data_IF_183594034078
#
_entry.id   IF_183594034078
#
_cell.length_a   1.000
_cell.length_b   1.000
_cell.length_c   1.000
_cell.angle_alpha   90.00
_cell.angle_beta   90.00
_cell.angle_gamma   90.00
#
_symmetry.space_group_name_H-M   'P 1'
#
loop_
_entity.id
_entity.type
_entity.pdbx_description
1 polymer ?
#
# COMPACT_ATOMS: atom_id res chain seq x y z
N UNK A 1 9.11 18.72 -11.43
CA UNK A 1 8.25 18.53 -10.52
C UNK A 1 8.33 17.37 -10.51
N UNK A 2 8.90 16.70 -9.39
CA UNK A 2 8.56 15.20 -9.67
C UNK A 2 7.32 14.50 -9.37
N UNK A 3 6.83 13.68 -10.33
CA UNK A 3 5.41 13.04 -10.40
C UNK A 3 5.07 12.67 -8.92
N UNK A 4 4.20 13.04 -7.98
CA UNK A 4 3.82 12.84 -7.42
C UNK A 4 3.17 11.42 -6.28
N UNK A 5 2.67 10.78 -7.38
CA UNK A 5 2.11 9.05 -7.73
C UNK A 5 2.58 8.75 -9.05
N UNK A 6 3.63 8.02 -8.64
CA UNK A 6 3.96 6.92 -9.65
C UNK A 6 4.76 5.49 -8.95
N UNK A 7 4.57 5.69 -7.80
CA UNK A 7 4.95 4.45 -6.94
C UNK A 7 3.91 4.11 -6.11
N UNK A 8 3.46 2.44 -6.25
CA UNK A 8 2.67 1.99 -5.59
C UNK A 8 3.70 0.95 -4.07
N UNK A 9 3.63 1.18 -2.88
CA UNK A 9 4.56 0.46 -1.80
C UNK A 9 3.72 -0.51 -1.42
N UNK A 10 3.60 -1.82 -1.14
CA UNK A 10 2.58 -3.17 -0.59
C UNK A 10 3.23 -3.38 0.47
N UNK A 11 2.52 -3.73 1.73
CA UNK A 11 2.30 -4.16 2.93
C UNK A 11 0.89 -5.13 3.29
N UNK A 12 1.60 -6.62 3.43
CA UNK A 12 0.94 -7.48 3.97
C UNK A 12 0.72 -7.75 5.60
N UNK A 13 -0.32 -7.68 5.87
CA UNK A 13 -0.95 -8.20 7.56
C UNK A 13 -0.12 -9.33 7.51
N UNK A 14 1.09 -9.91 8.53
CA UNK A 14 1.54 -10.93 8.94
C UNK A 14 0.63 -12.10 8.86
N UNK A 15 -0.56 -11.69 9.51
CA UNK A 15 -1.53 -12.84 9.92
C UNK A 15 -2.69 -12.75 9.05
N UNK A 16 -2.43 -12.72 7.32
CA UNK A 16 -3.50 -12.20 6.36
C UNK A 16 -4.39 -13.42 6.18
N UNK A 17 -3.50 -14.90 6.56
CA UNK A 17 -4.38 -16.34 6.32
C UNK A 17 -5.64 -16.28 6.98
N UNK A 18 -5.80 -15.48 8.02
CA UNK A 18 -6.59 -15.62 9.43
C UNK A 18 -8.02 -14.84 8.59
N UNK A 19 -7.78 -14.02 7.34
CA UNK A 19 -8.54 -12.95 6.84
C UNK A 19 -8.22 -13.10 5.63
N UNK A 20 -8.55 -13.84 4.90
CA UNK A 20 -7.52 -13.60 3.27
C UNK A 20 -8.40 -13.04 1.99
N UNK A 21 -9.20 -12.56 2.36
CA UNK A 21 -10.52 -11.19 1.98
C UNK A 21 -8.87 -9.83 1.64
N UNK A 22 -8.81 -9.69 3.03
CA UNK A 22 -7.82 -8.79 3.35
C UNK A 22 -6.28 -8.91 3.49
N UNK A 23 -5.68 -8.57 2.33
CA UNK A 23 -4.40 -9.05 2.15
C UNK A 23 -3.04 -7.41 3.56
N UNK A 24 -4.12 -6.27 3.22
CA UNK A 24 -3.02 -5.56 3.46
C UNK A 24 -3.27 -3.82 3.09
N UNK A 25 -2.11 -3.18 2.94
CA UNK A 25 -2.30 -1.65 2.82
C UNK A 25 -1.59 -1.71 1.55
N UNK A 26 -1.53 -1.08 0.26
CA UNK A 26 -0.84 -0.68 -0.53
C UNK A 26 -1.04 1.06 -0.91
N UNK A 27 -0.15 1.91 -0.74
CA UNK A 27 -0.25 3.38 -0.38
C UNK A 27 0.87 3.69 -2.18
N UNK A 28 0.06 4.58 -3.18
CA UNK A 28 0.49 5.54 -3.64
C UNK A 28 1.32 6.34 -3.44
N UNK A 29 2.46 6.37 -3.76
CA UNK A 29 3.43 7.43 -3.51
C UNK A 29 4.40 8.03 -4.92
N UNK A 30 5.90 8.14 -4.00
CA UNK A 30 7.12 8.56 -5.23
C UNK A 30 8.19 7.73 -4.55
N UNK A 31 9.34 7.66 -5.28
CA UNK A 31 10.60 7.25 -4.64
C UNK A 31 11.18 8.43 -3.52
N UNK A 32 10.95 9.49 -3.63
CA UNK A 32 10.98 10.61 -2.83
C UNK A 32 10.78 10.71 -1.36
N UNK A 33 9.20 9.99 -1.53
CA UNK A 33 8.53 9.97 -0.16
C UNK A 33 8.59 8.44 0.35
N UNK A 34 9.09 7.15 -0.24
CA UNK A 34 8.73 6.28 0.06
C UNK A 34 9.67 6.06 0.66
N UNK A 35 10.58 6.09 1.43
CA UNK A 35 10.84 5.90 2.78
C UNK A 35 10.78 6.13 4.25
N UNK A 36 9.71 7.41 3.81
CA UNK A 36 9.46 8.20 5.00
C UNK A 36 7.44 7.46 5.27
N UNK A 37 7.26 6.86 3.81
CA UNK A 37 5.79 6.08 4.14
C UNK A 37 6.69 4.79 4.83
N UNK A 38 7.04 4.20 4.24
CA UNK A 38 7.54 2.71 4.68
C UNK A 38 8.10 2.65 5.97
N UNK A 39 8.48 3.54 6.60
CA UNK A 39 8.89 4.27 8.01
C UNK A 39 7.39 4.24 8.84
N UNK A 40 6.45 4.86 8.44
CA UNK A 40 5.43 4.84 8.90
C UNK A 40 4.41 3.89 9.54
N UNK A 41 4.04 2.98 7.93
CA UNK A 41 3.18 1.95 7.86
C UNK A 41 4.29 0.77 8.60
N UNK A 42 5.53 0.53 8.75
CA UNK A 42 5.56 -0.65 9.56
C UNK A 42 5.36 -0.39 10.87
N UNK A 43 5.43 1.10 11.44
CA UNK A 43 4.74 0.96 12.88
C UNK A 43 3.23 0.87 13.32
N UNK A 44 2.73 0.85 12.03
CA UNK A 44 1.32 0.57 11.75
C UNK A 44 0.80 -1.22 12.25
N UNK A 45 -0.47 -1.16 12.46
CA UNK A 45 -1.13 -3.02 12.97
C UNK A 45 -2.28 -2.72 11.69
N UNK A 46 -2.54 -3.71 11.49
CA UNK A 46 -3.97 -4.28 11.10
C UNK A 46 -4.85 -4.28 11.66
N UNK A 47 -5.76 -3.46 10.53
CA UNK A 47 -7.06 -3.01 11.79
C UNK A 47 -8.31 -3.81 11.89
N UNK A 48 -7.77 -5.51 11.33
CA UNK A 48 -8.68 -6.86 11.53
C UNK A 48 -8.21 -7.68 12.66
N UNK A 49 -7.06 -8.00 12.88
CA UNK A 49 -6.27 -8.74 13.65
C UNK A 49 -5.62 -8.26 14.47
N UNK A 50 -4.47 -7.27 14.65
CA UNK A 50 -3.97 -5.89 15.24
C UNK A 50 -2.59 -6.73 14.75
N UNK A 51 -1.96 -7.70 13.92
CA UNK A 51 -0.58 -8.20 13.65
C UNK A 51 -0.20 -7.00 13.21
N UNK A 52 1.22 -6.87 13.00
CA UNK A 52 1.94 -6.28 12.14
C UNK A 52 1.77 -5.91 10.48
N UNK A 53 2.04 -5.13 9.82
CA UNK A 53 2.40 -4.59 8.33
C UNK A 53 3.65 -5.32 7.97
N UNK A 54 3.99 -5.86 7.04
CA UNK A 54 5.17 -5.93 6.36
C UNK A 54 5.40 -5.83 5.24
N UNK A 55 6.65 -4.87 4.60
CA UNK A 55 6.88 -4.56 3.45
C UNK A 55 7.03 -5.42 2.41
N UNK A 56 6.41 -5.86 1.59
CA UNK A 56 6.69 -7.17 0.80
C UNK A 56 6.95 -6.69 -0.87
N UNK A 57 7.06 -5.36 -1.09
CA UNK A 57 7.62 -5.04 -2.19
C UNK A 57 6.77 -3.92 -3.03
N UNK A 58 7.63 -3.36 -4.14
CA UNK A 58 6.81 -1.97 -5.00
C UNK A 58 6.32 -2.79 -6.70
N UNK A 59 5.90 -1.47 -6.74
CA UNK A 59 5.51 -1.37 -8.50
C UNK A 59 5.28 0.01 -8.76
N UNK A 60 5.41 -0.09 -10.16
CA UNK A 60 5.07 1.37 -10.47
C UNK A 60 3.73 1.69 -11.21
N UNK A 61 2.98 2.80 -10.78
CA UNK A 61 1.91 2.87 -10.78
C UNK A 61 1.56 3.51 -12.19
N UNK A 62 0.36 2.97 -12.62
CA UNK A 62 0.03 3.43 -13.81
C UNK A 62 -0.77 4.27 -14.12
N UNK A 63 0.26 5.82 -14.34
CA UNK A 63 0.06 7.00 -14.18
C UNK A 63 -1.16 7.79 -15.02
N UNK A 64 -0.99 6.83 -16.25
CA UNK A 64 -2.37 7.55 -16.68
C UNK A 64 -3.73 7.18 -16.90
N UNK A 65 -3.39 5.53 -16.13
CA UNK A 65 -5.01 5.48 -15.51
C UNK A 65 -4.96 4.70 -14.39
N UNK A 66 -4.38 5.73 -13.14
CA UNK A 66 -4.71 5.59 -12.25
C UNK A 66 -5.70 5.20 -11.53
N UNK A 67 -6.68 5.67 -11.67
CA UNK A 67 -8.62 5.17 -11.05
C UNK A 67 -8.22 3.56 -11.26
N UNK A 68 -8.21 2.80 -12.49
CA UNK A 68 -7.76 1.80 -12.49
C UNK A 68 -7.14 1.19 -11.81
N UNK A 69 -6.04 1.60 -11.95
CA UNK A 69 -4.99 0.94 -11.12
C UNK A 69 -5.37 0.66 -9.41
N UNK A 70 -6.28 1.64 -9.05
CA UNK A 70 -6.75 1.41 -8.04
C UNK A 70 -7.87 0.29 -7.35
N UNK A 71 -8.53 0.00 -8.65
CA UNK A 71 -9.57 -0.66 -8.46
C UNK A 71 -9.10 -2.14 -8.52
N UNK A 72 -7.57 -2.49 -9.22
CA UNK A 72 -7.21 -3.52 -9.66
C UNK A 72 -6.56 -3.95 -8.04
N UNK A 73 -5.74 -2.80 -7.33
CA UNK A 73 -5.44 -3.10 -6.56
C UNK A 73 -6.33 -3.73 -5.47
N UNK A 74 -7.58 -2.85 -5.21
CA UNK A 74 -8.61 -3.49 -4.25
C UNK A 74 -9.07 -4.87 -4.98
N UNK A 75 -9.10 -5.13 -5.63
CA UNK A 75 -9.03 -6.31 -6.62
C UNK A 75 -8.00 -7.28 -5.88
N UNK A 76 -7.04 -7.22 -5.81
CA UNK A 76 -5.93 -8.26 -4.76
C UNK A 76 -6.37 -8.25 -3.69
N UNK A 77 -7.08 -8.03 -2.90
CA UNK A 77 -7.02 -8.05 -1.27
C UNK A 77 -6.37 -6.62 -0.67
N UNK A 78 -5.80 -5.77 -1.38
CA UNK A 78 -5.66 -4.74 -0.53
C UNK A 78 -6.19 -3.57 -0.66
N UNK A 79 -6.21 -2.65 0.79
CA UNK A 79 -6.76 -1.15 1.27
C UNK A 79 -5.79 -0.27 0.26
N UNK A 80 -6.16 0.17 -0.71
CA UNK A 80 -5.15 1.31 -1.24
C UNK A 80 -5.34 2.81 -0.73
N UNK A 81 -4.39 3.20 -0.88
CA UNK A 81 -4.28 4.28 0.04
C UNK A 81 -3.54 5.62 -0.57
N UNK A 82 -3.28 6.76 -0.96
CA UNK A 82 -2.43 7.27 -0.96
C UNK A 82 -1.31 7.98 -0.06
N UNK A 83 -0.03 8.47 -0.36
CA UNK A 83 0.56 8.79 0.94
C UNK A 83 0.03 10.05 1.90
N UNK A 84 -0.51 10.90 1.05
CA UNK A 84 -1.67 12.30 1.71
C UNK A 84 -2.37 11.76 2.95
N UNK A 85 -2.88 10.45 2.80
CA UNK A 85 -3.75 9.93 3.51
C UNK A 85 -3.15 8.73 4.65
N UNK A 86 -1.55 9.12 4.80
CA UNK A 86 -0.66 7.68 5.84
C UNK A 86 -0.41 8.68 6.56
#
# INVERSE_FOLDING_TARGET
MEERWNLWLFFDCLNFLSHPDARGIAVLTNYFYAPRVGATIEERVCSICGFPLIYIGEEAALTPFLQHDFERIKRLGYNPIKDEEV
#
